data_IF_380729393321
#
_entry.id   IF_380729393321
#
_cell.length_a   1.000
_cell.length_b   1.000
_cell.length_c   1.000
_cell.angle_alpha   90.00
_cell.angle_beta   90.00
_cell.angle_gamma   90.00
#
_symmetry.space_group_name_H-M   'P 1'
#
loop_
_entity.id
_entity.type
_entity.pdbx_description
1 polymer ?
#
# COMPACT_ATOMS: atom_id res chain seq x y z
N UNK A 1 28.55 -35.88 25.85
CA UNK A 1 28.58 -34.55 24.91
C UNK A 1 27.83 -33.75 24.08
N UNK A 2 27.01 -34.43 23.81
CA UNK A 2 25.93 -34.37 22.61
C UNK A 2 24.73 -32.96 23.07
N UNK A 3 24.44 -33.00 24.33
CA UNK A 3 23.46 -31.93 25.03
C UNK A 3 24.08 -30.42 25.25
N UNK A 4 25.07 -30.11 24.98
CA UNK A 4 25.79 -28.85 25.01
C UNK A 4 25.81 -28.29 23.38
N UNK A 5 26.14 -29.05 22.51
CA UNK A 5 26.31 -29.06 20.70
C UNK A 5 24.52 -28.77 20.48
N UNK A 6 23.80 -29.56 20.66
CA UNK A 6 22.46 -29.42 20.35
C UNK A 6 21.96 -28.20 21.35
N UNK A 7 21.77 -27.82 22.45
CA UNK A 7 21.64 -26.26 22.88
C UNK A 7 22.36 -25.46 21.99
N UNK A 8 23.64 -25.58 21.78
CA UNK A 8 24.18 -24.13 20.88
C UNK A 8 23.69 -23.79 20.00
N UNK A 9 23.44 -25.23 18.79
CA UNK A 9 22.98 -25.18 17.18
C UNK A 9 21.49 -24.81 17.68
N UNK A 10 20.55 -25.04 18.78
CA UNK A 10 18.77 -24.68 19.21
C UNK A 10 19.43 -23.20 19.07
N UNK A 11 20.24 -22.61 20.14
CA UNK A 11 20.47 -21.08 19.95
C UNK A 11 20.49 -20.42 18.86
N UNK A 12 21.62 -20.94 18.15
CA UNK A 12 22.21 -19.83 17.15
C UNK A 12 20.84 -20.20 15.85
N UNK A 13 19.89 -21.37 15.60
CA UNK A 13 18.87 -21.09 15.07
C UNK A 13 18.09 -20.54 15.39
N UNK A 14 17.47 -20.29 16.84
CA UNK A 14 16.46 -19.01 17.32
C UNK A 14 17.01 -17.99 17.08
N UNK A 15 18.16 -17.49 17.30
CA UNK A 15 19.08 -16.15 16.92
C UNK A 15 18.78 -15.33 15.60
N UNK A 16 19.20 -16.83 14.45
CA UNK A 16 18.81 -16.37 13.10
C UNK A 16 17.44 -16.26 12.99
N UNK A 17 16.53 -17.20 13.11
CA UNK A 17 15.15 -16.69 12.68
C UNK A 17 14.60 -15.51 12.89
N UNK A 18 15.32 -15.02 14.70
CA UNK A 18 14.92 -13.99 15.44
C UNK A 18 14.82 -12.35 14.49
N UNK A 19 16.54 -12.62 14.17
CA UNK A 19 17.16 -11.69 13.35
C UNK A 19 16.50 -11.44 12.17
N UNK A 20 16.08 -13.04 11.19
CA UNK A 20 15.20 -12.63 10.11
C UNK A 20 13.83 -11.99 10.48
N UNK A 21 12.98 -12.59 11.16
CA UNK A 21 11.52 -11.45 11.50
C UNK A 21 11.85 -10.56 12.22
N UNK A 22 12.95 -9.93 12.73
CA UNK A 22 12.78 -8.74 12.97
C UNK A 22 13.34 -7.73 11.39
N UNK A 23 14.59 -8.41 10.72
CA UNK A 23 14.48 -7.73 9.77
C UNK A 23 13.60 -8.13 8.61
N UNK A 24 12.60 -8.53 8.04
CA UNK A 24 11.58 -8.58 7.29
C UNK A 24 10.35 -7.41 7.90
N UNK A 25 10.44 -7.76 9.54
CA UNK A 25 9.38 -6.23 9.87
C UNK A 25 9.49 -5.11 10.33
N UNK A 26 11.22 -4.66 10.16
CA UNK A 26 11.34 -3.23 10.31
C UNK A 26 12.35 -3.75 8.95
N UNK A 27 11.14 -2.60 7.25
CA UNK A 27 12.33 -2.27 6.48
C UNK A 27 13.17 -1.44 6.63
N UNK A 28 14.11 -1.68 5.74
CA UNK A 28 15.25 -0.60 5.61
C UNK A 28 14.89 0.60 5.22
N UNK A 29 15.24 1.77 5.92
CA UNK A 29 15.07 3.03 6.43
C UNK A 29 15.91 3.58 4.84
N UNK A 30 15.14 4.70 4.16
CA UNK A 30 16.25 5.21 3.17
C UNK A 30 15.67 6.63 2.92
N UNK A 31 16.65 7.36 2.01
CA UNK A 31 16.13 8.20 1.88
C UNK A 31 15.54 8.56 1.14
N UNK A 32 14.50 9.86 1.31
CA UNK A 32 13.31 9.87 0.11
C UNK A 32 14.07 10.10 -1.39
N UNK A 33 13.48 9.32 -2.58
CA UNK A 33 14.20 9.37 -3.88
C UNK A 33 13.74 10.70 -4.27
N UNK A 34 13.01 11.27 -3.69
CA UNK A 34 12.35 12.91 -4.25
C UNK A 34 11.50 13.65 -3.02
N UNK A 35 11.60 14.79 -3.16
CA UNK A 35 10.57 15.47 -2.02
C UNK A 35 10.12 16.54 -2.73
N UNK A 36 8.81 16.58 -1.50
CA UNK A 36 7.94 17.91 -2.50
C UNK A 36 8.62 19.10 -2.68
N UNK A 37 9.78 19.80 -1.85
CA UNK A 37 10.94 21.09 -2.21
C UNK A 37 11.46 20.91 -3.86
N UNK A 38 12.17 19.14 -3.82
CA UNK A 38 12.60 19.32 -5.65
C UNK A 38 11.71 19.46 -6.57
N UNK A 39 10.36 18.59 -6.01
CA UNK A 39 9.21 18.68 -7.46
C UNK A 39 8.60 20.05 -7.22
N UNK A 40 8.87 20.58 -6.32
CA UNK A 40 8.07 22.22 -6.61
C UNK A 40 8.42 23.16 -7.70
N UNK A 41 9.74 22.96 -7.98
CA UNK A 41 10.75 23.45 -8.72
C UNK A 41 10.33 22.93 -10.16
N UNK A 42 9.23 21.99 -10.79
CA UNK A 42 8.66 21.13 -11.49
C UNK A 42 7.42 21.66 -11.65
N UNK A 43 6.47 21.60 -10.45
CA UNK A 43 5.10 21.98 -10.74
C UNK A 43 4.81 23.15 -9.39
N UNK A 44 3.46 23.73 -10.29
CA UNK A 44 2.99 24.69 -9.55
C UNK A 44 2.37 24.11 -7.98
N UNK A 45 2.36 22.82 -7.74
CA UNK A 45 1.36 21.85 -7.10
C UNK A 45 2.36 21.51 -5.32
N UNK A 46 2.06 22.66 -3.98
CA UNK A 46 2.83 22.44 -3.20
C UNK A 46 2.13 21.25 -2.74
N UNK A 47 2.90 20.27 -2.09
CA UNK A 47 2.83 19.12 -1.23
C UNK A 47 3.07 19.86 0.62
N UNK A 48 2.41 19.58 1.18
CA UNK A 48 2.67 19.51 2.22
C UNK A 48 3.00 18.72 3.62
N UNK A 49 3.93 18.30 4.33
CA UNK A 49 3.88 17.71 5.32
C UNK A 49 2.92 17.55 6.28
N UNK A 50 2.26 16.28 6.36
CA UNK A 50 1.08 16.20 7.43
C UNK A 50 0.71 15.13 8.40
N UNK A 51 0.57 15.19 9.49
CA UNK A 51 0.17 13.90 10.63
C UNK A 51 -0.82 13.81 11.26
N UNK A 52 -1.11 12.77 11.60
CA UNK A 52 -2.48 12.55 12.19
C UNK A 52 -2.32 10.97 13.36
N UNK A 53 -2.99 10.89 14.09
CA UNK A 53 -3.20 9.94 14.86
C UNK A 53 -3.98 9.01 14.56
N UNK A 54 -3.62 8.01 14.65
CA UNK A 54 -3.92 6.25 14.18
C UNK A 54 -5.19 5.94 15.28
N UNK A 55 -5.74 5.10 15.25
CA UNK A 55 -6.83 4.68 16.34
C UNK A 55 -6.15 3.54 17.53
N UNK A 56 -5.17 3.29 17.33
CA UNK A 56 -4.22 2.30 18.11
C UNK A 56 -3.21 3.74 18.85
N UNK A 57 -3.87 4.59 19.03
CA UNK A 57 -3.08 6.35 19.59
C UNK A 57 -1.40 6.87 19.23
N UNK A 58 -1.27 5.70 17.66
CA UNK A 58 0.21 5.75 17.03
C UNK A 58 -0.01 7.06 16.49
N UNK A 59 0.85 7.47 15.75
CA UNK A 59 1.21 8.75 14.34
C UNK A 59 1.63 8.32 13.00
N UNK A 60 1.09 8.50 12.34
CA UNK A 60 0.95 8.63 10.63
C UNK A 60 1.38 10.01 10.05
N UNK A 61 2.50 9.77 8.85
CA UNK A 61 2.85 11.31 7.85
C UNK A 61 2.77 10.74 7.04
N UNK A 62 2.39 12.22 6.22
CA UNK A 62 2.28 11.63 5.13
C UNK A 62 2.65 13.06 3.78
N UNK A 63 2.41 13.43 2.81
CA UNK A 63 2.57 14.16 2.23
C UNK A 63 0.66 14.25 1.50
N UNK A 64 0.19 15.71 1.46
CA UNK A 64 -0.67 16.18 1.19
C UNK A 64 -0.86 17.32 0.34
N UNK A 65 -1.12 16.57 -0.77
CA UNK A 65 -1.51 18.01 -2.20
C UNK A 65 -2.98 18.30 -1.95
N UNK A 66 -3.15 19.22 -2.06
CA UNK A 66 -4.69 19.89 -1.77
C UNK A 66 -5.29 20.28 -2.88
N UNK A 67 -6.35 20.01 -3.34
CA UNK A 67 -7.31 19.95 -4.03
C UNK A 67 -8.12 20.34 -4.20
N UNK A 68 -9.70 21.22 -4.97
CA UNK A 68 -10.37 21.59 -5.26
C UNK A 68 -11.14 21.77 -3.79
N UNK A 69 -12.19 22.61 -2.84
CA UNK A 69 -12.88 22.37 -1.81
C UNK A 69 -14.26 21.24 -2.50
N UNK A 70 -14.30 20.35 -1.68
CA UNK A 70 -15.55 19.12 -1.61
C UNK A 70 -15.51 18.42 -2.57
N UNK A 71 -14.28 18.31 -3.46
CA UNK A 71 -14.08 17.46 -4.85
C UNK A 71 -13.39 15.93 -3.67
N UNK A 72 -13.41 14.85 -4.72
CA UNK A 72 -13.11 14.08 -4.09
C UNK A 72 -11.56 13.39 -3.50
N UNK A 73 -11.28 12.58 -2.64
CA UNK A 73 -10.15 12.52 -1.94
C UNK A 73 -9.26 11.50 -2.52
N UNK A 74 -8.23 11.16 -3.07
CA UNK A 74 -7.03 9.83 -3.57
C UNK A 74 -6.23 9.57 -2.24
N UNK A 75 -6.21 8.60 -1.64
CA UNK A 75 -4.84 7.86 -1.27
C UNK A 75 -3.93 7.02 -1.88
N UNK A 76 -2.66 7.29 -1.98
CA UNK A 76 -1.87 6.54 -2.87
C UNK A 76 -1.01 5.46 -1.85
N UNK A 77 -1.03 4.74 -1.84
CA UNK A 77 -0.08 3.35 -0.95
C UNK A 77 1.08 2.62 -1.59
N UNK A 78 1.83 2.69 -1.29
CA UNK A 78 3.44 2.23 -1.57
C UNK A 78 3.53 1.21 -1.52
N UNK A 79 4.26 0.19 -1.97
CA UNK A 79 4.89 -0.91 -2.20
C UNK A 79 5.58 -1.28 -0.80
N UNK A 80 5.64 -2.78 0.03
CA UNK A 80 6.92 -3.35 0.61
C UNK A 80 8.16 -2.62 0.53
N UNK A 81 9.12 -2.00 1.46
CA UNK A 81 10.63 -1.61 1.50
C UNK A 81 10.51 -0.70 0.91
N UNK A 82 10.01 0.18 0.16
CA UNK A 82 9.78 1.59 -0.18
C UNK A 82 9.16 2.97 0.33
N UNK A 83 8.91 3.70 0.05
CA UNK A 83 8.37 4.69 0.96
C UNK A 83 7.83 5.62 0.22
N UNK A 84 6.85 6.61 0.32
CA UNK A 84 5.60 7.78 -0.07
C UNK A 84 6.30 8.36 -1.38
N UNK A 85 7.45 8.78 -1.55
CA UNK A 85 8.10 8.84 -2.49
C UNK A 85 8.08 8.38 -4.14
N UNK A 86 8.01 7.49 -4.17
CA UNK A 86 7.74 6.30 -4.97
C UNK A 86 6.85 7.00 -5.71
N UNK A 87 5.45 7.42 -5.13
CA UNK A 87 4.51 7.58 -5.97
C UNK A 87 3.99 9.64 -5.67
N UNK A 88 5.62 10.20 -5.82
CA UNK A 88 4.74 11.66 -6.00
C UNK A 88 4.52 12.13 -6.91
N UNK A 89 4.97 11.63 -8.13
CA UNK A 89 5.05 11.80 -9.28
C UNK A 89 3.27 11.85 -10.08
N UNK A 90 3.04 10.16 -9.52
CA UNK A 90 1.84 10.22 -9.95
C UNK A 90 0.68 10.96 -8.91
N UNK A 91 0.90 10.80 -7.81
CA UNK A 91 -0.11 12.19 -6.82
C UNK A 91 0.04 13.52 -7.49
N UNK A 92 1.05 14.26 -8.11
CA UNK A 92 0.98 15.38 -8.28
C UNK A 92 0.20 15.54 -9.93
N UNK A 93 0.98 14.18 -10.68
CA UNK A 93 0.15 14.46 -12.25
C UNK A 93 -1.41 14.38 -12.03
N UNK A 94 -1.86 13.52 -10.97
CA UNK A 94 -3.13 13.22 -10.32
C UNK A 94 -4.07 14.35 -10.05
N UNK A 95 -3.36 15.05 -9.34
CA UNK A 95 -3.73 16.29 -8.59
C UNK A 95 -3.91 17.51 -9.90
N UNK A 96 -2.90 17.64 -10.35
CA UNK A 96 -3.11 18.40 -11.32
C UNK A 96 -4.20 18.12 -12.60
N UNK A 97 -4.38 17.21 -12.74
CA UNK A 97 -5.41 16.38 -13.97
C UNK A 97 -6.65 16.55 -13.56
N UNK A 98 -7.29 16.59 -12.33
CA UNK A 98 -8.32 16.24 -11.77
C UNK A 98 -8.95 17.33 -10.75
N UNK A 99 -8.02 18.02 -10.01
CA UNK A 99 -7.92 18.84 -8.69
C UNK A 99 -8.71 18.36 -7.87
N UNK A 100 -8.56 16.85 -7.57
CA UNK A 100 -8.48 16.03 -6.10
C UNK A 100 -7.34 16.39 -5.43
N UNK A 101 -8.29 16.00 -3.75
CA UNK A 101 -6.91 16.35 -2.72
C UNK A 101 -6.18 14.95 -2.70
N UNK A 102 -5.09 14.78 -2.48
CA UNK A 102 -4.19 13.48 -2.84
C UNK A 102 -3.43 13.26 -1.46
N UNK A 103 -3.07 12.13 -1.13
CA UNK A 103 -2.65 11.85 0.19
C UNK A 103 -1.83 10.71 -0.02
N UNK A 104 -0.29 11.04 0.26
CA UNK A 104 0.53 9.87 0.07
C UNK A 104 1.46 9.78 1.51
N UNK A 105 0.97 8.71 2.14
CA UNK A 105 1.41 8.18 3.45
C UNK A 105 2.16 7.40 3.38
N UNK A 106 2.89 7.06 4.25
CA UNK A 106 4.28 6.37 4.18
C UNK A 106 3.56 5.20 5.10
N UNK A 107 3.52 3.98 4.60
CA UNK A 107 3.17 2.78 5.59
C UNK A 107 4.01 2.54 6.77
N UNK A 108 3.38 1.94 7.75
CA UNK A 108 3.89 1.53 8.76
C UNK A 108 4.93 0.19 8.91
N UNK A 109 6.32 1.25 9.63
CA UNK A 109 7.24 0.86 9.28
C UNK A 109 8.43 1.23 8.33
N UNK A 110 7.80 1.77 7.31
CA UNK A 110 8.14 2.75 6.30
C UNK A 110 8.68 4.29 6.65
N UNK A 111 9.61 4.75 5.32
CA UNK A 111 9.67 5.69 4.82
C UNK A 111 10.71 6.37 6.03
N UNK A 112 11.29 7.50 6.14
CA UNK A 112 12.13 8.31 6.62
C UNK A 112 11.73 8.60 8.04
N UNK A 113 12.25 7.42 9.06
CA UNK A 113 12.14 7.86 10.66
C UNK A 113 10.60 8.09 11.32
N UNK A 114 10.13 6.35 10.46
CA UNK A 114 8.69 6.13 10.48
C UNK A 114 8.65 6.14 12.62
N UNK A 115 6.94 6.82 13.24
CA UNK A 115 6.77 6.71 14.20
C UNK A 115 6.97 5.32 14.75
N UNK A 116 6.23 4.60 13.62
CA UNK A 116 6.28 3.04 14.04
C UNK A 116 7.16 2.24 12.96
N UNK A 117 8.15 1.95 13.93
CA UNK A 117 9.69 0.81 13.19
C UNK A 117 9.10 -0.45 12.61
N UNK A 118 7.98 -1.34 12.62
CA UNK A 118 7.83 -2.27 12.31
C UNK A 118 6.35 -2.31 11.37
N UNK A 119 6.12 -3.20 10.15
CA UNK A 119 5.26 -3.70 9.77
C UNK A 119 4.32 -4.83 9.75
N UNK A 120 2.68 -4.89 9.78
CA UNK A 120 2.17 -5.30 10.43
C UNK A 120 1.76 -6.59 8.75
N UNK A 121 2.50 -6.44 7.39
CA UNK A 121 1.83 -6.87 6.43
C UNK A 121 1.01 -6.45 5.74
N UNK A 122 -0.34 -5.01 6.17
CA UNK A 122 -1.76 -4.73 5.88
C UNK A 122 -2.36 -4.88 6.84
N UNK A 123 -2.09 -5.70 7.75
CA UNK A 123 -2.91 -5.84 8.95
C UNK A 123 -3.66 -4.52 9.64
N UNK A 124 -2.56 -3.78 9.99
CA UNK A 124 -2.87 -1.98 10.98
C UNK A 124 -2.29 -1.24 10.02
N UNK A 125 -1.61 -1.47 9.39
CA UNK A 125 -1.76 -0.83 8.10
C UNK A 125 -2.98 -0.31 7.21
N UNK A 126 -3.92 -1.39 7.37
CA UNK A 126 -5.01 -0.70 6.71
C UNK A 126 -6.13 -0.26 8.15
N UNK A 127 -6.11 -0.33 9.08
CA UNK A 127 -6.40 0.33 10.43
C UNK A 127 -5.98 1.78 10.43
N UNK A 128 -4.56 2.31 10.34
CA UNK A 128 -3.70 3.33 9.84
C UNK A 128 -4.45 3.87 8.18
N UNK A 129 -4.54 3.76 7.42
CA UNK A 129 -5.39 4.06 6.20
C UNK A 129 -7.07 4.34 6.75
N UNK A 130 -7.63 3.76 7.24
CA UNK A 130 -9.15 4.18 7.49
C UNK A 130 -8.52 5.55 8.96
N UNK A 131 -7.74 5.58 9.50
CA UNK A 131 -7.68 6.96 9.96
C UNK A 131 -6.62 8.24 9.66
N UNK A 132 -6.56 7.85 8.20
CA UNK A 132 -6.17 8.52 7.20
C UNK A 132 -6.94 9.18 6.30
N UNK A 133 -7.84 8.65 6.25
CA UNK A 133 -9.42 9.23 5.12
C UNK A 133 -10.57 9.56 6.09
N UNK A 134 -10.27 9.37 8.05
CA UNK A 134 -10.97 10.38 8.68
C UNK A 134 -10.09 11.56 8.73
N UNK A 135 -8.79 11.19 8.83
CA UNK A 135 -7.93 12.83 8.91
C UNK A 135 -8.59 13.53 7.69
N UNK A 136 -8.41 13.24 6.47
CA UNK A 136 -8.87 14.00 4.82
C UNK A 136 -9.98 14.82 5.39
N UNK A 137 -11.52 13.91 5.65
CA UNK A 137 -12.85 14.08 5.82
C UNK A 137 -12.70 15.49 7.29
N UNK A 138 -11.66 15.58 8.21
CA UNK A 138 -11.40 16.08 8.88
C UNK A 138 -10.98 17.80 8.59
N UNK A 139 -10.51 17.53 7.40
CA UNK A 139 -9.64 19.16 6.71
C UNK A 139 -10.61 20.17 6.57
N UNK A 140 -10.57 21.27 6.60
CA UNK A 140 -11.22 22.79 6.17
C UNK A 140 -10.27 23.43 5.15
N UNK A 141 -10.74 24.65 4.63
CA UNK A 141 -10.14 25.32 3.94
C UNK A 141 -10.19 26.29 4.33
N UNK A 142 -9.41 27.77 4.33
CA UNK A 142 -9.62 28.77 5.57
C UNK A 142 -11.03 29.21 5.15
N UNK A 143 -12.14 29.13 4.54
CA UNK A 143 -13.21 29.44 4.56
C UNK A 143 -14.12 28.67 5.20
N UNK A 144 -13.41 27.43 5.92
CA UNK A 144 -14.57 26.61 7.05
C UNK A 144 -14.93 25.83 6.34
N UNK A 145 -14.54 25.86 4.94
CA UNK A 145 -15.54 24.51 3.72
C UNK A 145 -14.82 23.03 4.19
N UNK A 146 -15.44 22.19 4.41
CA UNK A 146 -15.06 20.61 4.39
C UNK A 146 -13.93 20.52 2.72
N UNK A 147 -12.74 20.29 2.54
CA UNK A 147 -11.79 20.36 1.56
C UNK A 147 -11.80 18.88 0.85
N UNK A 148 -12.40 17.87 1.32
CA UNK A 148 -12.61 16.65 0.79
C UNK A 148 -14.26 16.25 0.67
N UNK A 149 -14.70 15.41 -0.68
CA UNK A 149 -16.02 15.32 -0.74
C UNK A 149 -16.25 14.01 0.07
N UNK A 150 -17.28 13.30 -0.19
CA UNK A 150 -17.76 12.13 0.29
C UNK A 150 -16.91 10.90 0.09
N UNK A 151 -16.19 11.29 -1.37
CA UNK A 151 -16.30 10.15 -1.45
C UNK A 151 -14.40 9.70 -2.04
N UNK A 152 -13.94 8.28 -1.88
CA UNK A 152 -12.58 8.51 -1.93
C UNK A 152 -12.11 7.42 -2.77
N UNK A 153 -10.81 7.32 -3.73
CA UNK A 153 -9.94 6.37 -4.42
C UNK A 153 -8.80 6.02 -3.35
N UNK A 154 -8.58 4.74 -3.45
CA UNK A 154 -7.39 4.09 -3.06
C UNK A 154 -6.65 3.65 -4.28
N UNK A 155 -5.36 3.89 -4.22
CA UNK A 155 -4.52 3.15 -5.22
C UNK A 155 -3.24 2.59 -4.14
N UNK A 156 -3.19 1.20 -4.65
CA UNK A 156 -2.10 0.61 -4.01
C UNK A 156 -1.50 -0.30 -4.99
N UNK A 157 0.13 -0.12 -4.45
CA UNK A 157 1.09 -1.70 -4.84
C UNK A 157 1.35 -2.58 -4.11
N UNK A 158 1.25 -4.01 -4.30
CA UNK A 158 1.94 -5.18 -3.46
C UNK A 158 1.06 -4.74 -1.95
N UNK A 159 2.26 -3.89 -0.88
CA UNK A 159 1.52 -4.15 1.05
C UNK A 159 0.65 -3.15 0.75
N UNK A 160 0.81 -1.72 0.03
CA UNK A 160 -0.03 -0.62 -0.50
C UNK A 160 -1.76 -1.35 -1.25
N UNK A 161 -1.80 -1.92 -2.44
CA UNK A 161 -2.71 -3.08 -3.00
C UNK A 161 -4.08 -3.98 -2.06
N UNK A 162 -3.26 -4.52 -0.70
CA UNK A 162 -3.77 -5.44 -0.14
C UNK A 162 -4.24 -4.69 0.97
N UNK A 163 -3.28 -3.52 1.37
CA UNK A 163 -3.63 -2.29 2.28
C UNK A 163 -5.29 -1.72 1.91
N UNK A 164 -5.10 -1.24 0.98
CA UNK A 164 -6.32 -0.54 0.18
C UNK A 164 -7.55 -1.56 0.25
N UNK A 165 -7.49 -2.70 -0.24
CA UNK A 165 -8.69 -3.63 -0.45
C UNK A 165 -9.37 -3.57 1.01
N UNK A 166 -8.34 -4.14 2.20
CA UNK A 166 -8.60 -4.29 3.77
C UNK A 166 -9.06 -2.97 4.52
N UNK A 167 -8.83 -1.82 3.70
CA UNK A 167 -9.47 -0.38 4.41
C UNK A 167 -10.63 -0.30 3.48
N UNK A 168 -10.57 -0.75 2.63
CA UNK A 168 -12.29 -0.63 1.68
C UNK A 168 -13.58 -1.15 2.36
N UNK A 169 -13.16 -2.50 2.91
CA UNK A 169 -13.87 -3.46 4.08
C UNK A 169 -14.01 -2.65 5.18
N UNK A 170 -13.46 -1.12 5.95
CA UNK A 170 -13.92 -0.51 6.43
C UNK A 170 -14.26 0.92 6.86
N UNK A 171 -14.13 1.20 5.75
CA UNK A 171 -14.70 2.66 5.30
C UNK A 171 -15.50 2.81 4.06
N UNK A 172 -16.55 3.03 4.08
CA UNK A 172 -17.93 2.85 3.05
C UNK A 172 -17.35 3.93 1.96
N UNK A 173 -17.45 5.05 2.36
CA UNK A 173 -16.66 5.93 1.75
C UNK A 173 -15.37 5.93 0.23
N UNK A 174 -14.78 4.96 0.57
CA UNK A 174 -13.99 4.54 -0.59
C UNK A 174 -15.27 3.50 -1.27
N UNK A 175 -15.16 4.11 -2.77
CA UNK A 175 -16.20 3.61 -3.89
C UNK A 175 -15.15 3.05 -5.19
N UNK A 176 -13.77 3.57 -4.65
CA UNK A 176 -12.91 3.19 -6.35
C UNK A 176 -11.82 2.83 -5.93
N UNK A 177 -11.44 1.77 -6.27
CA UNK A 177 -9.80 1.39 -5.80
C UNK A 177 -9.03 0.98 -7.56
N UNK A 178 -7.63 1.06 -7.18
CA UNK A 178 -6.83 0.26 -8.06
C UNK A 178 -5.70 -0.40 -7.43
N UNK A 179 -6.22 -1.47 -7.56
CA UNK A 179 -4.73 -2.59 -6.78
C UNK A 179 -3.97 -3.00 -8.07
N UNK A 180 -2.53 -2.67 -7.82
CA UNK A 180 -1.22 -3.20 -8.70
C UNK A 180 -0.83 -4.32 -7.74
N UNK A 181 -0.42 -5.16 -8.64
CA UNK A 181 0.24 -6.56 -8.22
C UNK A 181 0.10 -6.86 -6.81
N UNK A 182 -1.23 -7.51 -6.53
CA UNK A 182 -1.52 -7.43 -4.81
C UNK A 182 -1.36 -9.22 -4.48
N UNK A 183 -0.77 -9.30 -3.58
CA UNK A 183 0.04 -10.35 -3.03
C UNK A 183 -2.19 -11.34 -2.64
N UNK A 184 -1.68 -13.02 -2.84
CA UNK A 184 -2.87 -13.73 -1.93
C UNK A 184 -2.71 -13.35 -1.08
N UNK A 185 -2.09 -13.44 -0.21
CA UNK A 185 -1.96 -13.29 1.56
C UNK A 185 -0.79 -12.82 1.89
N UNK A 186 -0.86 -12.17 3.16
CA UNK A 186 0.41 -11.44 3.86
C UNK A 186 1.53 -12.58 4.07
N UNK A 187 0.95 -13.57 4.02
CA UNK A 187 2.21 -15.34 3.88
C UNK A 187 3.00 -14.76 2.84
N UNK A 188 2.33 -14.47 1.76
CA UNK A 188 3.28 -14.25 0.28
C UNK A 188 4.25 -13.07 0.72
N UNK A 189 3.36 -11.89 0.93
CA UNK A 189 4.61 -10.55 1.01
C UNK A 189 5.65 -11.19 2.42
N UNK A 190 5.22 -11.55 3.01
CA UNK A 190 6.48 -12.41 4.15
C UNK A 190 7.42 -13.40 3.50
N UNK A 191 7.23 -14.22 2.95
CA UNK A 191 8.18 -14.92 1.44
C UNK A 191 8.96 -14.00 1.09
N UNK A 192 8.28 -13.14 0.44
CA UNK A 192 9.07 -11.89 -1.09
C UNK A 192 9.98 -11.48 -0.10
N UNK A 193 9.52 -11.20 1.07
CA UNK A 193 10.68 -9.83 2.32
C UNK A 193 11.63 -10.77 2.91
N UNK A 194 11.09 -12.29 2.75
CA UNK A 194 12.29 -12.73 3.06
C UNK A 194 13.79 -13.38 2.14
N UNK A 195 13.02 -13.94 1.00
CA UNK A 195 13.73 -14.14 -0.40
C UNK A 195 14.57 -12.58 -0.43
N UNK A 196 14.01 -11.64 -0.51
CA UNK A 196 14.59 -10.35 -0.96
C UNK A 196 15.75 -10.40 -0.07
N UNK A 197 15.38 -10.14 1.57
CA UNK A 197 16.39 -10.14 2.75
C UNK A 197 17.50 -11.27 3.03
N UNK A 198 17.10 -12.09 2.76
CA UNK A 198 18.01 -13.88 2.77
C UNK A 198 19.07 -14.00 1.39
N UNK A 199 17.96 -13.66 0.57
CA UNK A 199 18.60 -14.34 -0.83
C UNK A 199 18.03 -15.85 -1.10
N UNK A 200 17.00 -16.31 -0.12
CA UNK A 200 16.80 -17.92 -0.21
C UNK A 200 15.35 -18.16 -0.22
N UNK A 201 14.89 -19.01 -0.84
CA UNK A 201 13.39 -19.42 -1.18
C UNK A 201 13.37 -21.10 -0.25
N UNK A 202 14.22 -21.03 0.72
CA UNK A 202 13.57 -22.59 1.64
C UNK A 202 12.44 -23.01 2.03
N UNK A 203 11.68 -23.80 1.75
CA UNK A 203 10.56 -24.49 2.69
C UNK A 203 10.84 -23.99 4.38
N UNK A 204 11.62 -24.63 4.67
CA UNK A 204 12.23 -25.05 5.96
C UNK A 204 12.13 -23.40 6.32
N UNK A 205 12.92 -22.96 5.77
CA UNK A 205 13.47 -21.29 6.73
C UNK A 205 12.02 -20.64 6.55
N UNK A 206 11.07 -20.67 5.59
CA UNK A 206 10.06 -20.18 5.26
C UNK A 206 8.60 -20.66 6.77
N UNK A 207 8.90 -21.85 6.64
CA UNK A 207 8.19 -22.13 7.89
C UNK A 207 8.78 -21.57 9.52
N UNK A 208 9.65 -21.55 9.84
CA UNK A 208 10.60 -21.52 10.83
C UNK A 208 10.52 -19.61 11.16
N UNK A 209 10.42 -18.45 9.97
CA UNK A 209 10.24 -17.30 9.98
C UNK A 209 8.48 -17.17 10.04
N UNK A 210 7.86 -17.53 9.72
CA UNK A 210 6.23 -17.72 9.90
C UNK A 210 5.46 -17.66 10.89
N UNK A 211 6.37 -18.90 11.90
CA UNK A 211 6.22 -19.53 13.30
C UNK A 211 6.44 -18.28 14.39
N UNK A 212 7.91 -17.64 13.91
CA UNK A 212 8.38 -16.83 14.46
C UNK A 212 7.54 -14.91 14.36
N UNK A 213 7.21 -14.87 13.43
CA UNK A 213 6.67 -13.99 13.04
C UNK A 213 5.57 -13.99 13.35
N UNK A 214 4.30 -15.20 13.18
CA UNK A 214 3.10 -15.22 14.37
C UNK A 214 3.59 -15.05 16.09
N UNK A 215 4.45 -15.58 16.75
CA UNK A 215 5.47 -15.39 17.84
C UNK A 215 5.57 -14.13 18.20
N UNK A 216 6.46 -13.37 17.31
CA UNK A 216 7.05 -11.98 17.30
C UNK A 216 5.19 -10.91 17.77
N UNK A 217 4.29 -10.88 16.82
CA UNK A 217 3.04 -10.39 17.20
C UNK A 217 1.91 -10.93 18.20
N UNK A 218 2.55 -12.09 18.86
CA UNK A 218 1.80 -12.39 20.00
C UNK A 218 0.64 -12.98 19.30
N UNK A 219 0.44 -13.91 17.99
CA UNK A 219 -0.90 -14.91 17.71
C UNK A 219 -1.47 -13.87 16.50
N UNK A 220 -1.28 -11.89 16.96
CA UNK A 220 -1.81 -11.20 15.89
C UNK A 220 -1.19 -11.18 14.58
N UNK A 221 -0.70 -12.12 13.88
CA UNK A 221 -0.28 -11.95 13.12
C UNK A 221 -1.62 -12.56 11.47
N UNK A 222 -2.53 -11.58 11.30
CA UNK A 222 -3.82 -12.07 10.05
C UNK A 222 -2.95 -12.50 8.85
N UNK A 223 -3.34 -13.60 8.73
CA UNK A 223 -3.16 -14.13 6.74
C UNK A 223 -4.11 -14.39 6.37
N UNK A 224 -5.34 -13.62 6.26
CA UNK A 224 -6.49 -12.95 5.55
C UNK A 224 -6.10 -13.06 4.23
N UNK A 225 -6.49 -14.20 3.39
CA UNK A 225 -6.73 -14.15 1.98
C UNK A 225 -7.17 -12.85 1.46
N UNK A 226 -6.99 -12.11 0.40
CA UNK A 226 -7.13 -10.89 -0.79
C UNK A 226 -8.53 -11.61 -1.41
N UNK A 227 -8.78 -12.37 -1.20
CA UNK A 227 -10.23 -13.03 -1.98
C UNK A 227 -11.54 -13.15 -0.93
N UNK A 228 -11.05 -12.87 0.54
CA UNK A 228 -11.73 -12.58 1.42
C UNK A 228 -12.91 -11.51 1.54
N UNK A 229 -11.98 -11.00 1.68
CA UNK A 229 -11.32 -9.22 1.63
C UNK A 229 -12.73 -9.09 0.22
N UNK A 230 -12.31 -9.19 -0.55
CA UNK A 230 -12.69 -8.96 -1.99
C UNK A 230 -14.39 -9.18 -2.27
N UNK A 231 -14.99 -10.73 -1.57
CA UNK A 231 -16.01 -10.82 -1.29
C UNK A 231 -16.70 -9.91 -0.83
N UNK A 232 -16.56 -9.37 0.53
CA UNK A 232 -16.95 -7.89 0.78
C UNK A 232 -17.78 -6.51 0.24
N UNK A 233 -16.87 -7.07 -1.09
CA UNK A 233 -16.87 -5.38 -1.39
C UNK A 233 -17.82 -5.40 -2.22
N UNK A 234 -19.01 -5.28 -2.54
CA UNK A 234 -20.10 -5.45 -3.15
C UNK A 234 -20.39 -3.29 -3.61
N UNK A 235 -20.54 -3.07 -4.63
CA UNK A 235 -20.57 -1.83 -4.83
C UNK A 235 -19.74 -0.69 -5.14
N UNK A 236 -18.67 -1.54 -5.53
CA UNK A 236 -17.17 -0.92 -5.63
C UNK A 236 -16.54 -0.64 -6.58
N UNK A 237 -15.78 0.29 -7.71
CA UNK A 237 -15.28 0.25 -8.74
C UNK A 237 -14.01 -0.14 -8.21
N UNK A 238 -13.38 -1.29 -9.53
CA UNK A 238 -12.03 -1.80 -9.20
C UNK A 238 -11.27 -1.72 -10.31
N UNK A 239 -9.66 -1.49 -10.53
CA UNK A 239 -9.01 -1.80 -11.95
C UNK A 239 -8.01 -2.81 -10.80
N UNK A 240 -7.89 -3.99 -11.40
CA UNK A 240 -6.72 -4.60 -11.37
C UNK A 240 -5.46 -4.77 -12.62
N UNK A 241 -4.22 -4.06 -11.82
CA UNK A 241 -3.35 -4.47 -12.48
C UNK A 241 -2.34 -5.41 -12.19
N UNK A 242 -2.12 -5.76 -13.68
CA UNK A 242 -1.17 -7.25 -13.34
C UNK A 242 -0.06 -7.38 -14.44
N UNK A 243 0.94 -7.58 -14.39
CA UNK A 243 2.09 -7.70 -15.71
C UNK A 243 3.24 -8.51 -15.11
N UNK A 244 4.08 -9.03 -16.02
CA UNK A 244 5.29 -9.94 -16.19
C UNK A 244 6.51 -9.29 -15.07
N UNK A 245 6.44 -7.76 -15.04
CA UNK A 245 7.64 -7.71 -14.36
C UNK A 245 7.42 -7.80 -12.69
N UNK A 246 5.86 -8.19 -12.28
CA UNK A 246 5.56 -8.34 -10.73
C UNK A 246 5.42 -10.47 -11.29
N UNK A 247 5.94 -10.40 -11.88
CA UNK A 247 5.19 -12.29 -11.98
C UNK A 247 4.80 -13.06 -10.81
N UNK A 248 5.43 -12.77 -9.82
CA UNK A 248 5.42 -13.60 -8.54
C UNK A 248 3.79 -13.48 -8.01
N UNK A 249 3.44 -12.42 -8.26
CA UNK A 249 1.90 -11.30 -8.11
C UNK A 249 0.83 -11.32 -8.98
N UNK A 250 1.38 -11.36 -10.37
CA UNK A 250 0.24 -11.59 -11.42
C UNK A 250 -1.05 -12.58 -11.66
N UNK A 251 -0.76 -13.96 -10.83
CA UNK A 251 -1.19 -14.61 -11.25
C UNK A 251 -2.23 -14.74 -9.91
N UNK A 252 -2.10 -14.09 -8.29
CA UNK A 252 -2.86 -13.44 -6.99
C UNK A 252 -3.64 -12.21 -7.85
N UNK A 253 -2.99 -11.71 -8.16
CA UNK A 253 -3.77 -10.03 -9.02
C UNK A 253 -5.32 -10.61 -9.71
N UNK A 254 -4.95 -11.44 -11.08
CA UNK A 254 -5.72 -11.80 -12.09
C UNK A 254 -6.66 -13.14 -10.98
N UNK A 255 -6.48 -14.14 -10.29
CA UNK A 255 -7.07 -14.92 -9.43
C UNK A 255 -8.42 -13.90 -8.35
N UNK A 256 -7.57 -12.84 -8.51
CA UNK A 256 -8.68 -11.85 -7.19
C UNK A 256 -9.71 -11.42 -8.21
N UNK A 257 -9.81 -11.17 -9.63
CA UNK A 257 -10.87 -10.60 -10.19
C UNK A 257 -12.18 -11.64 -9.87
N UNK A 258 -11.88 -12.84 -10.07
CA UNK A 258 -13.38 -14.02 -9.56
C UNK A 258 -13.66 -13.61 -8.46
N UNK A 259 -13.26 -13.17 -7.69
CA UNK A 259 -13.57 -13.12 -5.70
C UNK A 259 -14.42 -11.99 -5.51
N UNK A 260 -14.74 -11.07 -6.65
CA UNK A 260 -15.74 -10.04 -6.06
C UNK A 260 -17.67 -11.09 -6.59
N UNK A 261 -17.85 -9.91 -5.50
CA UNK A 261 -19.46 -10.17 -5.49
C UNK A 261 -19.99 -9.98 -7.16
N UNK A 262 -20.92 -11.18 -7.58
CA UNK A 262 -21.44 -11.24 -8.98
C UNK A 262 -22.20 -9.56 -9.52
N UNK A 263 -21.95 -8.49 -9.81
CA UNK A 263 -21.96 -7.46 -10.47
C UNK A 263 -21.62 -6.21 -9.91
N UNK A 264 -20.20 -6.99 -9.44
CA UNK A 264 -19.52 -5.64 -9.05
C UNK A 264 -18.59 -5.45 -10.27
N UNK A 265 -18.12 -3.73 -10.40
CA UNK A 265 -17.75 -3.09 -11.50
C UNK A 265 -16.19 -3.82 -11.65
N UNK A 266 -15.59 -4.57 -11.88
CA UNK A 266 -14.30 -4.96 -11.53
C UNK A 266 -13.36 -5.18 -13.19
N UNK A 267 -12.96 -4.31 -13.28
CA UNK A 267 -11.86 -3.95 -14.26
C UNK A 267 -10.33 -4.67 -14.07
N UNK A 268 -10.54 -5.53 -15.49
CA UNK A 268 -8.59 -6.24 -14.85
C UNK A 268 -7.77 -6.17 -16.25
N UNK A 269 -6.64 -5.72 -16.11
CA UNK A 269 -5.47 -5.63 -16.94
C UNK A 269 -4.31 -6.27 -16.59
N UNK A 270 -4.12 -7.59 -17.23
CA UNK A 270 -3.37 -8.14 -17.20
C UNK A 270 -1.99 -8.68 -17.69
N UNK A 271 -2.09 -7.42 -19.37
CA UNK A 271 -0.73 -7.86 -20.24
C UNK A 271 -0.07 -6.14 -20.53
N UNK A 272 0.40 -6.39 -18.71
CA UNK A 272 1.12 -5.14 -18.79
C UNK A 272 2.61 -4.82 -18.76
N UNK A 273 3.08 -3.94 -19.78
CA UNK A 273 4.35 -4.36 -19.84
C UNK A 273 5.61 -4.21 -18.30
N UNK A 274 4.63 -3.34 -17.70
CA UNK A 274 5.42 -2.75 -16.37
C UNK A 274 4.05 -2.32 -15.45
N UNK A 275 4.35 -2.69 -14.50
CA UNK A 275 3.61 -2.61 -13.23
C UNK A 275 3.99 -1.35 -12.23
N UNK A 276 3.23 -0.67 -11.44
CA UNK A 276 3.72 0.13 -10.38
C UNK A 276 4.88 -0.47 -9.21
N UNK A 277 4.27 -1.81 -9.72
CA UNK A 277 5.78 -2.69 -8.39
C UNK A 277 7.03 -2.26 -9.05
N UNK A 278 7.47 -1.89 -10.30
CA UNK A 278 8.46 -1.22 -10.96
C UNK A 278 8.64 -0.08 -11.79
N UNK A 279 7.87 0.64 -11.85
CA UNK A 279 7.49 1.97 -12.96
C UNK A 279 8.75 2.63 -12.68
N UNK A 280 9.34 3.27 -11.54
CA UNK A 280 10.60 3.95 -11.24
C UNK A 280 11.48 3.49 -12.16
N UNK A 281 11.74 2.02 -12.29
CA UNK A 281 12.20 1.69 -13.05
C UNK A 281 12.34 1.87 -14.68
N UNK A 282 10.93 2.35 -15.01
CA UNK A 282 10.24 2.41 -16.30
C UNK A 282 11.25 3.44 -17.19
N UNK A 283 10.57 3.37 -18.24
CA UNK A 283 11.01 4.80 -19.40
C UNK A 283 10.25 5.66 -19.29
N UNK A 284 9.94 7.14 -19.39
CA UNK A 284 9.09 8.11 -19.61
C UNK A 284 7.98 8.25 -20.11
N UNK A 285 8.46 7.31 -21.24
CA UNK A 285 6.71 6.80 -22.16
C UNK A 285 6.27 5.42 -21.58
N UNK A 286 6.60 4.78 -21.30
CA UNK A 286 6.29 3.72 -20.07
C UNK A 286 5.29 4.65 -18.85
N UNK A 287 6.50 4.72 -17.83
CA UNK A 287 5.56 5.40 -17.17
C UNK A 287 4.51 6.60 -17.06
N UNK A 288 4.52 7.30 -18.14
CA UNK A 288 3.18 8.34 -18.23
C UNK A 288 2.19 7.71 -18.98
N UNK A 289 2.07 6.27 -19.99
CA UNK A 289 0.99 5.21 -20.25
C UNK A 289 0.58 4.66 -19.14
N UNK A 290 1.07 4.61 -17.93
CA UNK A 290 0.91 3.58 -16.92
C UNK A 290 -0.04 4.78 -16.11
N UNK A 291 0.79 5.84 -15.64
CA UNK A 291 0.08 6.94 -14.94
C UNK A 291 -1.18 7.62 -15.46
N UNK A 292 -1.08 8.09 -16.76
CA UNK A 292 -2.47 7.94 -17.26
C UNK A 292 -3.52 6.74 -17.14
N UNK A 293 -3.16 5.67 -17.45
CA UNK A 293 -4.52 4.60 -17.40
C UNK A 293 -4.68 4.72 -15.84
N UNK A 294 -3.90 5.04 -14.69
CA UNK A 294 -4.65 5.14 -13.31
C UNK A 294 -5.43 6.18 -13.44
N UNK A 295 -5.04 6.86 -13.48
CA UNK A 295 -5.31 8.59 -12.98
C UNK A 295 -7.38 8.45 -13.90
N UNK A 296 -6.93 8.37 -15.62
CA UNK A 296 -8.32 8.05 -15.98
C UNK A 296 -9.95 7.16 -15.72
N UNK A 297 -8.80 5.93 -14.97
CA UNK A 297 -10.07 5.17 -14.24
C UNK A 297 -10.00 5.86 -13.00
N UNK A 298 -9.33 6.58 -12.61
CA UNK A 298 -9.72 6.97 -10.91
C UNK A 298 -10.58 8.16 -11.41
N UNK A 299 -10.33 9.09 -12.49
CA UNK A 299 -11.30 10.18 -12.52
C UNK A 299 -12.77 9.83 -13.45
N UNK A 300 -12.72 8.98 -13.60
CA UNK A 300 -14.18 8.70 -15.01
C UNK A 300 -14.65 8.06 -13.69
N UNK A 301 -14.15 7.18 -12.63
CA UNK A 301 -14.42 6.45 -11.71
C UNK A 301 -15.41 7.05 -10.55
N UNK A 302 -14.40 8.33 -9.92
CA UNK A 302 -14.80 9.15 -8.85
C UNK A 302 -16.52 9.86 -9.31
N UNK A 303 -15.96 10.81 -10.20
CA UNK A 303 -16.90 11.52 -11.28
C UNK A 303 -18.30 10.57 -11.25
N UNK A 304 -18.61 9.34 -11.40
CA UNK A 304 -19.69 8.82 -11.80
C UNK A 304 -20.35 8.36 -10.18
N UNK A 305 -19.84 8.24 -9.11
CA UNK A 305 -19.87 8.23 -7.71
C UNK A 305 -20.53 9.24 -7.45
N UNK A 306 -20.26 11.07 -7.62
CA UNK A 306 -20.49 11.72 -7.47
C UNK A 306 -21.88 12.48 -7.80
N UNK A 307 -22.03 11.99 -8.72
CA UNK A 307 -23.21 12.29 -8.99
C UNK A 307 -24.36 11.39 -8.80
#
# INVERSE_FOLDING_TARGET
MLLPIVLVLALVLVTVIGWVVYSVTHPARRAYLVTPESFAQLSNRKATNETWRNHDGTESRGWLLRGLAGAPSVVLLHRYGVDRSWLLNLGVMLNEATNYTVLLPDLRGHGLNPPNGWTSFGTREAEDVVAALEYLRSLKTPQGQALVGNTAGIYGVELGAYTALRAAERDESVRVLVLDSIPATPNDMLRMAVKEKTGLNNNLLQWFVRGGTHFYFFGNFDNRPACESAAHLANRRTLLLAGDDASSLRDSTIALAGCFPQGSNVELKSDLPRTGFNIPSATGEQSEAYDRRVIDFLDKALRAEGQ
#
